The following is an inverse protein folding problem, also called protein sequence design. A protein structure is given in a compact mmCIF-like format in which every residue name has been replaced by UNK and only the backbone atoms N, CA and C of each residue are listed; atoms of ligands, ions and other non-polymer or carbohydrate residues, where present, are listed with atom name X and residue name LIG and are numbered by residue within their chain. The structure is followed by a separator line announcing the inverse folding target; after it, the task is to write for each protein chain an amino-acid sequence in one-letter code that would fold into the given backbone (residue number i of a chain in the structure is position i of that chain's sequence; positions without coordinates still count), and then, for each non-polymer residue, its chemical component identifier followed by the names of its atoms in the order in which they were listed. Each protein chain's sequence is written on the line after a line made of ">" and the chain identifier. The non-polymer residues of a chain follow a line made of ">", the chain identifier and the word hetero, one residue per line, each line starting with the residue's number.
data_IF_277294207789
#
_entry.id   IF_277294207789
#
_cell.length_a   1.000
_cell.length_b   1.000
_cell.length_c   1.000
_cell.angle_alpha   90.00
_cell.angle_beta   90.00
_cell.angle_gamma   90.00
#
_symmetry.space_group_name_H-M   'P 1'
#
loop_
_entity.id
_entity.type
_entity.pdbx_description
1 polymer ?
#
# COMPACT_ATOMS: atom_id res chain seq x y z
N UNK A 1 -23.44 15.65 -7.63
CA UNK A 1 -24.51 15.19 -7.22
C UNK A 1 -25.82 16.11 -7.51
N UNK A 2 -27.21 16.02 -7.32
CA UNK A 2 -27.83 17.15 -7.61
C UNK A 2 -27.91 18.43 -6.23
N UNK A 3 -28.03 19.39 -6.67
CA UNK A 3 -27.66 20.30 -5.83
C UNK A 3 -28.93 20.37 -4.56
N UNK A 4 -29.84 20.14 -5.01
CA UNK A 4 -31.29 20.15 -4.13
C UNK A 4 -30.93 18.96 -3.08
N UNK A 5 -30.17 17.74 -3.51
CA UNK A 5 -29.75 16.56 -2.82
C UNK A 5 -28.67 17.44 -1.37
N UNK A 6 -27.85 18.05 -2.12
CA UNK A 6 -27.02 18.75 -1.12
C UNK A 6 -27.67 19.58 -0.24
N UNK A 7 -28.52 19.84 -0.23
CA UNK A 7 -28.94 21.52 0.11
C UNK A 7 -29.81 20.99 1.20
N UNK A 8 -30.76 19.46 0.81
CA UNK A 8 -31.67 18.63 1.79
C UNK A 8 -30.81 18.18 2.63
N UNK A 9 -29.40 17.99 2.81
CA UNK A 9 -28.47 17.43 3.69
C UNK A 9 -27.99 18.42 4.52
N UNK A 10 -27.39 19.59 4.22
CA UNK A 10 -27.31 20.72 4.68
C UNK A 10 -28.13 21.38 5.78
N UNK A 11 -29.77 20.86 4.99
CA UNK A 11 -30.52 21.71 5.74
C UNK A 11 -30.97 20.69 7.37
N UNK A 12 -31.02 19.16 7.22
CA UNK A 12 -31.33 18.01 8.00
C UNK A 12 -30.08 17.74 8.91
N UNK A 13 -28.79 18.04 8.22
CA UNK A 13 -27.46 17.98 9.39
C UNK A 13 -26.61 19.25 9.32
N UNK A 14 -27.54 20.39 9.82
CA UNK A 14 -26.73 21.50 9.49
C UNK A 14 -25.34 21.84 10.91
N UNK A 15 -25.29 20.90 11.41
CA UNK A 15 -23.85 21.04 12.62
C UNK A 15 -22.71 20.18 11.84
N UNK A 16 -23.11 19.11 10.65
CA UNK A 16 -22.19 18.46 10.04
C UNK A 16 -21.61 19.36 8.30
N UNK A 17 -22.67 20.22 8.39
CA UNK A 17 -22.40 20.76 7.06
C UNK A 17 -22.44 22.11 6.84
N UNK A 18 -22.35 23.33 8.27
CA UNK A 18 -22.05 23.76 7.91
C UNK A 18 -21.25 25.00 7.44
N UNK A 19 -20.16 24.12 7.31
CA UNK A 19 -18.73 25.06 6.41
C UNK A 19 -18.68 24.38 5.36
N UNK A 20 -19.58 23.41 4.98
CA UNK A 20 -19.48 23.01 3.19
C UNK A 20 -20.23 24.01 2.40
N UNK A 21 -18.85 24.79 1.67
CA UNK A 21 -19.61 25.44 0.62
C UNK A 21 -19.92 24.45 -0.54
N UNK A 22 -20.92 25.67 -1.61
CA UNK A 22 -21.05 24.36 -2.82
C UNK A 22 -20.01 24.08 -3.55
N UNK A 23 -19.98 23.12 -4.29
CA UNK A 23 -18.94 22.00 -4.38
C UNK A 23 -18.48 20.37 -3.94
N UNK A 24 -19.03 20.50 -2.90
CA UNK A 24 -17.83 19.69 -1.93
C UNK A 24 -18.31 17.70 -2.40
N UNK A 25 -19.43 17.90 -2.81
CA UNK A 25 -19.81 16.60 -2.85
C UNK A 25 -19.47 16.03 -4.69
N UNK A 26 -18.67 14.98 -4.78
CA UNK A 26 -18.32 15.05 -6.16
C UNK A 26 -18.71 13.03 -5.86
N UNK A 27 -19.87 13.49 -5.53
CA UNK A 27 -20.47 11.76 -5.95
C UNK A 27 -21.69 11.94 -6.86
N UNK A 28 -22.30 10.79 -7.29
CA UNK A 28 -23.66 10.74 -7.58
C UNK A 28 -24.85 10.90 -6.86
N UNK A 29 -25.99 10.80 -7.14
CA UNK A 29 -27.45 11.00 -6.39
C UNK A 29 -27.98 9.78 -5.64
N UNK A 30 -27.52 8.55 -6.33
CA UNK A 30 -27.99 7.03 -6.08
C UNK A 30 -27.27 6.54 -4.27
N UNK A 31 -26.04 7.47 -4.50
CA UNK A 31 -25.51 7.54 -2.52
C UNK A 31 -26.15 8.51 -1.24
N UNK A 32 -27.34 8.65 -2.38
CA UNK A 32 -27.84 10.08 -1.74
C UNK A 32 -28.76 9.44 -0.02
N UNK A 33 -29.52 8.39 -0.24
CA UNK A 33 -30.10 7.68 0.90
C UNK A 33 -28.90 6.81 1.69
N UNK A 34 -28.00 6.74 1.34
CA UNK A 34 -26.81 5.87 2.15
C UNK A 34 -26.33 7.17 2.53
N UNK A 35 -25.65 8.28 2.09
CA UNK A 35 -25.20 9.77 2.57
C UNK A 35 -26.04 10.57 3.67
N UNK A 36 -27.38 10.25 3.76
CA UNK A 36 -28.30 10.82 5.04
C UNK A 36 -28.35 9.47 6.19
N UNK A 37 -28.18 8.32 5.73
CA UNK A 37 -28.18 7.23 6.77
C UNK A 37 -26.56 7.31 7.99
N UNK A 38 -25.48 7.47 6.82
CA UNK A 38 -24.27 7.87 7.64
C UNK A 38 -24.32 8.88 8.07
N UNK A 39 -24.61 11.00 7.75
CA UNK A 39 -25.00 11.66 8.24
C UNK A 39 -25.98 10.99 9.98
N UNK A 40 -27.11 11.02 10.11
CA UNK A 40 -27.67 10.72 10.93
C UNK A 40 -26.54 9.89 12.15
N UNK A 41 -25.98 8.59 11.21
CA UNK A 41 -24.66 7.88 12.19
C UNK A 41 -24.08 8.29 12.83
N UNK A 42 -23.26 9.54 12.08
CA UNK A 42 -22.17 10.30 12.90
C UNK A 42 -22.79 11.45 13.91
N UNK A 43 -23.89 12.27 13.31
CA UNK A 43 -24.78 12.73 14.09
C UNK A 43 -24.90 12.43 15.33
N UNK A 44 -25.23 11.21 15.43
CA UNK A 44 -25.60 10.52 16.73
C UNK A 44 -24.51 9.98 17.67
N UNK A 45 -23.75 9.41 16.79
CA UNK A 45 -22.54 9.09 17.67
C UNK A 45 -21.71 10.67 18.24
N UNK A 46 -21.47 12.14 17.44
CA UNK A 46 -21.27 12.80 17.90
C UNK A 46 -22.15 13.78 19.38
N UNK A 47 -23.41 13.49 19.04
CA UNK A 47 -24.20 14.25 20.24
C UNK A 47 -23.91 13.13 21.79
N UNK A 48 -23.91 12.19 21.36
CA UNK A 48 -23.58 10.55 22.87
C UNK A 48 -22.52 11.20 23.43
N UNK A 49 -21.29 11.34 22.20
CA UNK A 49 -19.73 11.30 22.92
C UNK A 49 -19.44 12.70 22.83
N UNK A 50 -20.55 13.76 23.05
CA UNK A 50 -19.68 15.48 23.09
C UNK A 50 -19.01 16.00 21.98
N UNK A 51 -19.32 15.19 20.61
CA UNK A 51 -18.48 15.57 19.70
C UNK A 51 -18.58 16.60 18.66
N UNK A 52 -17.92 17.30 18.19
CA UNK A 52 -18.03 18.16 17.15
C UNK A 52 -17.65 17.65 16.02
N UNK A 53 -18.04 17.73 14.79
CA UNK A 53 -17.17 17.51 13.66
C UNK A 53 -17.95 18.74 12.55
N UNK A 54 -17.11 18.79 11.38
CA UNK A 54 -17.60 19.48 10.24
C UNK A 54 -17.17 18.69 9.01
N UNK A 55 -17.94 18.26 8.29
CA UNK A 55 -17.62 17.75 6.49
C UNK A 55 -16.58 18.64 6.31
N UNK A 56 -15.79 18.22 5.56
CA UNK A 56 -14.96 19.28 4.46
C UNK A 56 -15.08 18.33 2.83
N UNK A 57 -15.59 16.70 2.70
CA UNK A 57 -15.49 16.56 1.15
C UNK A 57 -16.55 15.21 1.62
N UNK A 58 -17.07 15.47 0.72
CA UNK A 58 -17.83 13.70 0.06
C UNK A 58 -17.48 13.52 -1.36
N UNK A 59 -16.86 11.83 -1.61
CA UNK A 59 -16.41 12.18 -2.68
C UNK A 59 -16.64 10.43 -3.19
N UNK A 60 -16.87 10.07 -4.50
CA UNK A 60 -16.21 9.09 -4.85
C UNK A 60 -14.65 8.83 -5.36
N UNK A 61 -14.38 7.75 -4.60
CA UNK A 61 -12.82 6.93 -5.25
C UNK A 61 -13.43 5.72 -5.19
N UNK A 62 -12.34 5.45 -6.78
CA UNK A 62 -12.13 4.04 -7.10
C UNK A 62 -13.48 2.94 -6.72
N UNK A 63 -14.99 3.62 -7.06
CA UNK A 63 -15.90 2.80 -6.53
C UNK A 63 -16.70 2.74 -5.34
N UNK A 64 -15.60 3.60 -4.37
CA UNK A 64 -16.07 3.64 -3.24
C UNK A 64 -16.32 4.81 -2.72
N UNK A 65 -17.11 5.22 -1.79
CA UNK A 65 -17.61 6.52 -0.55
C UNK A 65 -16.43 6.98 0.13
N UNK A 66 -15.91 8.50 -0.16
CA UNK A 66 -14.94 8.91 1.06
C UNK A 66 -16.36 9.77 1.39
N UNK A 67 -15.51 10.35 2.83
CA UNK A 67 -16.20 10.99 3.75
C UNK A 67 -15.72 11.81 4.80
N UNK A 68 -14.83 12.75 4.37
CA UNK A 68 -13.71 13.53 4.99
C UNK A 68 -14.42 14.35 6.08
N UNK A 69 -13.86 14.49 7.36
CA UNK A 69 -14.29 15.38 8.21
C UNK A 69 -13.36 16.09 9.06
N UNK A 70 -13.23 16.75 9.88
CA UNK A 70 -12.28 17.72 10.50
C UNK A 70 -13.04 17.67 12.03
N UNK A 71 -12.90 17.93 13.09
CA UNK A 71 -13.04 18.39 14.39
C UNK A 71 -12.53 19.27 14.96
N UNK A 72 -13.56 19.97 16.11
CA UNK A 72 -13.19 21.36 16.71
C UNK A 72 -12.40 21.56 17.54
N UNK A 73 -12.45 20.19 18.14
CA UNK A 73 -11.98 19.44 19.52
C UNK A 73 -11.17 18.24 19.74
N UNK A 74 -10.21 18.17 20.69
CA UNK A 74 -9.01 17.02 20.03
C UNK A 74 -10.06 16.17 21.30
N UNK A 75 -10.23 14.81 20.18
CA UNK A 75 -11.11 14.05 20.32
C UNK A 75 -10.19 12.82 21.38
N UNK A 76 -10.53 12.13 21.97
CA UNK A 76 -9.99 11.07 22.39
C UNK A 76 -9.58 9.67 21.09
N UNK A 77 -9.10 8.90 21.33
CA UNK A 77 -8.69 7.57 20.33
C UNK A 77 -9.88 7.10 20.50
N UNK A 78 -10.34 6.94 21.59
CA UNK A 78 -12.01 5.94 21.24
C UNK A 78 -13.00 6.46 20.72
N UNK A 79 -13.01 8.12 20.12
CA UNK A 79 -14.21 8.82 20.04
C UNK A 79 -13.73 8.87 18.36
N UNK A 80 -12.32 8.80 18.21
CA UNK A 80 -11.85 9.23 16.78
C UNK A 80 -12.15 7.66 16.13
N UNK A 81 -11.56 6.29 16.72
CA UNK A 81 -12.02 5.32 16.11
C UNK A 81 -13.56 4.89 15.67
N UNK A 82 -14.54 5.16 16.98
CA UNK A 82 -15.77 5.10 16.85
C UNK A 82 -16.55 5.78 15.32
N UNK A 83 -15.93 6.80 15.03
CA UNK A 83 -16.08 8.03 13.97
C UNK A 83 -15.47 7.23 12.69
N UNK A 84 -14.40 6.59 12.76
CA UNK A 84 -13.84 6.13 11.78
C UNK A 84 -14.81 4.59 11.56
N UNK A 85 -14.57 3.74 12.42
CA UNK A 85 -15.86 2.77 11.75
C UNK A 85 -16.86 3.07 10.98
N UNK A 86 -17.60 3.97 11.68
CA UNK A 86 -19.10 4.45 11.02
C UNK A 86 -18.79 4.84 9.79
N UNK A 87 -17.83 5.55 9.44
CA UNK A 87 -17.37 6.28 7.85
C UNK A 87 -16.97 4.75 7.39
N UNK A 88 -16.04 4.09 7.66
CA UNK A 88 -15.81 3.37 6.79
C UNK A 88 -16.76 1.83 6.60
N UNK A 89 -17.86 1.51 7.33
CA UNK A 89 -18.43 0.71 7.25
C UNK A 89 -19.72 1.45 6.27
N UNK A 90 -20.30 3.10 6.10
CA UNK A 90 -20.44 3.15 4.75
C UNK A 90 -20.20 3.16 3.36
N UNK A 91 -18.44 3.49 3.61
CA UNK A 91 -17.45 3.50 2.82
C UNK A 91 -17.88 2.07 2.24
N UNK A 92 -18.00 0.89 2.90
CA UNK A 92 -18.07 -0.52 2.65
C UNK A 92 -19.32 -0.75 1.81
N UNK A 93 -20.04 -0.36 2.50
CA UNK A 93 -21.77 -0.36 1.91
C UNK A 93 -22.36 0.27 0.33
N UNK A 94 -21.40 1.37 0.26
CA UNK A 94 -21.08 1.76 -0.83
C UNK A 94 -20.90 1.24 -2.29
N UNK A 95 -19.76 0.02 -1.78
CA UNK A 95 -19.45 -0.58 -2.90
C UNK A 95 -20.41 -1.74 -3.54
N UNK A 96 -21.68 -1.64 -3.35
CA UNK A 96 -22.63 -2.63 -3.79
C UNK A 96 -23.76 -1.69 -4.28
N UNK A 97 -23.67 -0.45 -4.00
CA UNK A 97 -25.06 0.56 -4.26
C UNK A 97 -24.48 1.25 -5.53
N UNK A 98 -25.21 1.23 -6.71
CA UNK A 98 -24.75 2.17 -7.92
C UNK A 98 -24.81 3.51 -7.53
N UNK A 99 -23.98 4.47 -7.67
CA UNK A 99 -23.55 5.81 -7.65
C UNK A 99 -24.72 6.41 -7.74
N UNK A 100 -25.37 5.88 -9.29
CA UNK A 100 -26.66 7.08 -10.00
C UNK A 100 -27.97 6.93 -9.24
N UNK A 101 -28.09 5.52 -9.17
CA UNK A 101 -29.79 5.39 -8.99
C UNK A 101 -29.84 4.74 -7.44
N UNK A 102 -29.11 4.16 -7.41
CA UNK A 102 -28.93 4.19 -5.88
C UNK A 102 -29.63 2.47 -5.25
N UNK A 103 -30.17 1.56 -6.59
CA UNK A 103 -30.13 0.44 -7.19
C UNK A 103 -28.77 -0.75 -6.55
N UNK A 104 -28.67 -2.03 -6.56
CA UNK A 104 -27.89 -2.39 -6.32
C UNK A 104 -27.05 -2.70 -7.45
N UNK A 105 -25.51 -2.40 -7.30
CA UNK A 105 -24.83 -2.15 -8.74
C UNK A 105 -23.48 -3.15 -8.11
N UNK A 106 -22.56 -3.26 -9.22
CA UNK A 106 -20.91 -4.03 -9.15
C UNK A 106 -20.15 -3.08 -9.53
N UNK A 107 -19.09 -2.94 -8.89
CA UNK A 107 -17.65 -2.59 -9.56
C UNK A 107 -17.32 -2.50 -10.83
N UNK A 108 -17.23 -1.31 -11.46
CA UNK A 108 -17.04 -1.37 -13.18
C UNK A 108 -15.85 -0.59 -13.04
N UNK A 109 -15.09 -0.99 -14.56
CA UNK A 109 -13.74 0.21 -14.99
C UNK A 109 -14.37 0.16 -16.79
N UNK A 110 -14.74 2.05 -16.48
CA UNK A 110 -15.37 2.42 -17.83
C UNK A 110 -13.89 3.53 -17.95
N UNK A 111 -13.02 2.77 -19.03
CA UNK A 111 -11.66 3.48 -19.21
C UNK A 111 -10.28 3.10 -17.87
N UNK A 112 -9.97 4.77 -18.01
CA UNK A 112 -9.35 4.61 -16.41
C UNK A 112 -10.60 4.79 -14.93
N UNK A 113 -11.58 4.69 -14.93
CA UNK A 113 -12.77 5.47 -14.30
C UNK A 113 -13.14 4.41 -13.58
N UNK A 114 -12.98 3.98 -12.16
CA UNK A 114 -13.89 3.07 -11.32
C UNK A 114 -14.71 3.45 -11.17
N UNK A 115 -16.20 2.75 -10.58
CA UNK A 115 -17.29 2.92 -9.97
C UNK A 115 -18.08 1.88 -9.71
N UNK A 116 -19.40 2.33 -9.03
CA UNK A 116 -20.44 1.35 -8.92
C UNK A 116 -21.67 1.35 -9.69
N UNK A 117 -21.68 0.51 -10.45
CA UNK A 117 -23.38 0.59 -11.42
C UNK A 117 -24.14 -0.61 -11.41
N UNK A 118 -25.68 -0.50 -11.09
CA UNK A 118 -26.42 -1.07 -11.99
C UNK A 118 -26.63 -1.45 -13.50
N UNK A 119 -26.85 -2.72 -13.76
CA UNK A 119 -26.76 -2.91 -15.19
C UNK A 119 -27.37 -2.10 -16.02
N UNK A 120 -28.08 -0.99 -15.59
CA UNK A 120 -29.09 -0.21 -16.86
C UNK A 120 -27.69 1.07 -17.14
N UNK A 121 -27.14 1.95 -15.36
CA UNK A 121 -26.14 2.88 -15.70
C UNK A 121 -24.55 2.31 -15.81
N UNK A 122 -23.87 0.84 -15.91
CA UNK A 122 -22.87 0.43 -16.60
C UNK A 122 -22.20 1.11 -17.42
N UNK A 123 -23.17 1.59 -18.50
CA UNK A 123 -22.42 2.82 -19.46
C UNK A 123 -21.36 1.98 -20.32
N UNK A 124 -21.22 0.63 -20.33
CA UNK A 124 -20.43 -0.14 -20.79
C UNK A 124 -19.22 -0.19 -20.17
N UNK A 125 -18.96 -0.69 -19.25
CA UNK A 125 -18.50 -0.87 -17.73
C UNK A 125 -18.16 -1.74 -18.01
N UNK A 126 -16.73 -2.29 -17.54
CA UNK A 126 -16.46 -3.78 -17.67
C UNK A 126 -15.75 -4.06 -16.13
N UNK A 127 -16.75 -5.04 -15.48
CA UNK A 127 -15.67 -6.01 -14.53
C UNK A 127 -14.15 -5.62 -14.22
N UNK A 128 -13.65 -5.80 -13.16
CA UNK A 128 -12.52 -5.17 -13.20
C UNK A 128 -11.07 -6.64 -14.18
N UNK A 129 -12.13 -7.63 -13.75
CA UNK A 129 -11.65 -8.92 -14.88
C UNK A 129 -11.96 -8.99 -15.93
N UNK A 130 -12.95 -8.72 -16.66
CA UNK A 130 -13.22 -8.19 -18.09
C UNK A 130 -12.22 -7.42 -18.47
N UNK A 131 -12.28 -5.91 -17.65
CA UNK A 131 -11.04 -4.79 -17.92
C UNK A 131 -10.07 -5.49 -18.25
N UNK A 132 -9.27 -6.41 -17.62
CA UNK A 132 -7.99 -7.11 -17.16
C UNK A 132 -8.22 -8.03 -18.46
N UNK A 133 -9.21 -8.67 -18.61
CA UNK A 133 -9.06 -9.89 -20.22
C UNK A 133 -9.20 -8.52 -21.64
N UNK A 134 -9.51 -7.93 -21.15
CA UNK A 134 -9.73 -6.86 -22.37
C UNK A 134 -8.44 -6.08 -22.61
N UNK A 135 -7.55 -5.60 -21.80
CA UNK A 135 -6.12 -5.07 -21.56
C UNK A 135 -5.44 -6.77 -22.72
N UNK A 136 -5.48 -7.43 -21.76
CA UNK A 136 -4.43 -8.27 -22.06
C UNK A 136 -4.80 -8.91 -23.51
N UNK A 137 -6.17 -9.21 -23.99
CA UNK A 137 -6.57 -9.23 -25.68
C UNK A 137 -6.04 -8.26 -26.36
N UNK A 138 -6.45 -6.45 -26.09
CA UNK A 138 -5.82 -5.58 -27.00
C UNK A 138 -4.47 -5.58 -26.81
N UNK A 139 -3.48 -6.23 -26.30
CA UNK A 139 -2.62 -6.44 -26.18
C UNK A 139 -1.66 -7.30 -26.81
N UNK A 140 -2.47 -8.64 -26.78
CA UNK A 140 -1.88 -9.45 -27.91
C UNK A 140 -2.58 -9.59 -28.99
N UNK A 141 -3.89 -9.03 -29.64
CA UNK A 141 -3.78 -8.12 -31.38
C UNK A 141 -3.18 -7.18 -31.69
N UNK A 142 -2.51 -6.33 -30.84
CA UNK A 142 -1.17 -5.48 -31.22
C UNK A 142 -0.13 -5.89 -31.95
N UNK A 143 0.04 -7.46 -31.65
CA UNK A 143 1.31 -7.96 -32.17
C UNK A 143 2.59 -7.18 -31.55
N UNK A 144 3.67 -7.57 -30.92
CA UNK A 144 4.91 -7.76 -30.79
C UNK A 144 5.55 -6.60 -31.11
N UNK A 145 5.60 -5.49 -31.21
CA UNK A 145 6.21 -4.41 -32.27
C UNK A 145 7.92 -5.14 -32.58
N UNK A 146 8.18 -5.10 -33.57
CA UNK A 146 9.37 -5.01 -34.43
C UNK A 146 10.28 -4.43 -33.95
N UNK A 147 11.61 -5.22 -33.56
CA UNK A 147 12.53 -4.60 -32.86
C UNK A 147 12.99 -2.78 -33.55
N UNK A 148 13.03 -2.29 -32.57
CA UNK A 148 12.68 -0.79 -33.08
C UNK A 148 13.00 0.29 -31.95
N UNK A 149 13.78 1.18 -32.02
CA UNK A 149 14.22 1.78 -30.71
C UNK A 149 13.29 2.28 -29.78
N UNK A 150 13.36 2.52 -28.67
CA UNK A 150 12.49 2.99 -27.46
C UNK A 150 12.44 4.16 -27.20
N UNK A 151 11.70 4.44 -28.34
CA UNK A 151 11.38 6.30 -28.74
C UNK A 151 9.94 6.21 -28.81
N UNK A 152 9.24 5.75 -28.30
CA UNK A 152 7.98 6.95 -28.59
C UNK A 152 7.49 7.38 -27.08
N UNK A 153 8.37 8.27 -26.59
CA UNK A 153 8.20 8.88 -25.56
C UNK A 153 7.14 9.51 -24.51
N UNK A 154 7.17 8.40 -23.20
CA UNK A 154 6.48 9.80 -22.32
C UNK A 154 7.34 10.96 -21.95
N UNK A 155 6.45 12.55 -21.99
CA UNK A 155 7.57 13.36 -21.63
C UNK A 155 8.72 12.80 -20.29
N UNK A 156 10.08 12.97 -20.48
CA UNK A 156 10.85 12.53 -19.63
C UNK A 156 10.23 13.28 -18.37
N UNK A 157 10.54 11.78 -17.43
CA UNK A 157 9.58 12.23 -16.26
C UNK A 157 10.85 13.11 -15.58
N UNK A 158 9.65 14.48 -15.10
CA UNK A 158 10.50 15.75 -14.81
C UNK A 158 10.83 15.72 -13.40
N UNK A 159 11.80 15.03 -12.38
CA UNK A 159 12.49 14.58 -11.52
C UNK A 159 12.43 15.36 -10.48
N UNK A 160 11.57 17.10 -10.64
CA UNK A 160 11.72 17.91 -9.29
C UNK A 160 9.70 17.64 -9.74
N UNK A 161 9.24 17.50 -10.16
CA UNK A 161 7.67 17.26 -9.82
C UNK A 161 7.59 15.81 -9.49
N UNK A 162 8.34 15.02 -10.32
CA UNK A 162 8.43 13.56 -9.50
C UNK A 162 8.43 13.56 -8.12
N UNK A 163 9.62 14.21 -7.31
CA UNK A 163 10.16 14.92 -6.46
C UNK A 163 9.29 15.42 -5.17
N UNK A 164 8.48 16.34 -5.92
CA UNK A 164 7.23 17.05 -5.58
C UNK A 164 6.32 16.32 -4.89
N UNK A 165 5.88 15.39 -5.85
CA UNK A 165 4.65 14.27 -6.22
C UNK A 165 4.95 13.36 -4.70
N UNK A 166 5.89 12.95 -4.83
CA UNK A 166 6.37 11.88 -3.82
C UNK A 166 6.88 12.58 -2.30
N UNK A 167 7.28 13.51 -2.23
CA UNK A 167 7.87 14.69 -1.10
C UNK A 167 5.87 14.81 -0.30
N UNK A 168 4.96 15.53 -1.16
CA UNK A 168 3.54 15.30 -0.79
C UNK A 168 2.68 14.11 -0.47
N UNK A 169 3.39 13.65 -0.88
CA UNK A 169 2.30 12.31 -0.73
C UNK A 169 2.95 11.17 0.56
N UNK A 170 4.44 11.54 0.57
CA UNK A 170 5.01 10.51 1.90
C UNK A 170 4.56 11.87 3.48
N UNK A 171 4.18 12.75 2.87
CA UNK A 171 4.08 14.20 3.94
C UNK A 171 2.37 13.55 4.50
N UNK A 172 1.43 13.51 3.54
CA UNK A 172 0.55 13.16 3.64
C UNK A 172 -0.03 11.28 4.30
N UNK A 173 1.25 10.74 3.88
CA UNK A 173 0.96 9.04 4.83
C UNK A 173 1.45 9.55 6.18
N UNK A 174 2.56 10.40 6.36
CA UNK A 174 3.25 10.67 7.70
C UNK A 174 2.08 11.16 8.61
N UNK A 175 1.39 12.15 8.52
CA UNK A 175 -0.10 12.84 8.55
C UNK A 175 -0.94 12.10 9.20
N UNK A 176 -1.59 10.79 8.09
CA UNK A 176 -2.34 9.84 8.29
C UNK A 176 -2.09 8.85 9.31
N UNK A 177 -0.88 8.53 9.59
CA UNK A 177 -0.25 7.29 10.24
C UNK A 177 0.83 8.18 11.83
N UNK A 178 0.20 9.68 12.05
CA UNK A 178 0.86 10.12 13.14
C UNK A 178 0.93 9.49 14.08
N UNK A 179 -0.39 9.30 14.52
CA UNK A 179 -0.56 8.80 16.02
C UNK A 179 0.58 7.34 16.19
N UNK A 180 0.20 6.11 15.26
CA UNK A 180 0.57 5.01 15.05
C UNK A 180 2.47 5.11 15.04
N UNK A 181 2.57 6.11 14.42
CA UNK A 181 3.88 6.53 13.91
C UNK A 181 4.75 6.71 15.21
N UNK A 182 3.76 7.94 15.95
CA UNK A 182 4.34 8.37 17.37
C UNK A 182 4.34 7.19 18.68
N UNK A 183 3.30 6.53 18.32
CA UNK A 183 3.38 5.42 19.43
C UNK A 183 4.51 4.57 19.11
N UNK A 184 4.68 3.98 17.79
CA UNK A 184 6.12 2.61 17.44
C UNK A 184 7.57 4.01 17.92
N UNK A 185 7.51 4.87 17.58
CA UNK A 185 8.58 5.80 18.32
C UNK A 185 8.96 5.77 19.87
N UNK A 186 8.11 5.52 20.62
CA UNK A 186 8.52 4.91 21.93
C UNK A 186 9.00 3.99 22.53
N UNK A 187 8.96 2.96 21.50
CA UNK A 187 9.39 1.67 21.47
C UNK A 187 11.05 1.28 21.08
N UNK A 188 10.81 2.15 19.65
CA UNK A 188 12.21 2.32 18.79
C UNK A 188 13.29 2.67 19.73
N UNK A 189 13.21 3.32 21.26
CA UNK A 189 14.65 3.83 22.01
C UNK A 189 14.81 2.82 22.94
N UNK A 190 14.07 1.55 23.01
CA UNK A 190 13.87 0.81 24.40
C UNK A 190 14.68 -0.97 23.95
N UNK A 191 14.96 -1.11 22.70
CA UNK A 191 15.45 -2.52 22.24
C UNK A 191 16.79 -2.38 23.48
N UNK A 192 16.92 -2.98 23.94
CA UNK A 192 18.14 -3.29 24.39
C UNK A 192 19.08 -4.81 23.68
N UNK A 193 19.87 -5.19 23.62
CA UNK A 193 20.83 -5.79 22.92
C UNK A 193 20.69 -7.14 22.55
N UNK A 194 19.43 -7.77 23.39
CA UNK A 194 18.69 -9.01 22.84
C UNK A 194 17.41 -8.95 22.40
N UNK A 195 17.16 -7.53 21.61
CA UNK A 195 16.02 -7.14 20.87
C UNK A 195 15.82 -8.29 19.40
N UNK A 196 14.80 -8.72 19.26
CA UNK A 196 15.45 -9.27 17.35
C UNK A 196 15.55 -8.24 16.63
N UNK A 197 16.40 -8.49 15.13
CA UNK A 197 16.56 -7.64 14.63
C UNK A 197 15.80 -8.11 13.53
N UNK A 198 14.54 -6.96 12.67
CA UNK A 198 13.71 -7.30 11.22
C UNK A 198 14.65 -6.79 10.31
N UNK A 199 15.07 -7.21 9.54
CA UNK A 199 15.55 -6.79 8.11
C UNK A 199 15.06 -6.87 7.34
N UNK A 200 14.62 -5.46 6.98
CA UNK A 200 13.31 -5.14 5.88
C UNK A 200 14.41 -5.00 4.50
N UNK A 201 14.15 -5.87 3.25
CA UNK A 201 14.48 -5.41 2.16
C UNK A 201 13.86 -5.31 1.38
N UNK A 202 13.91 -3.75 0.82
CA UNK A 202 12.51 -3.13 0.40
C UNK A 202 13.00 -2.41 -0.97
N UNK A 203 12.08 -2.71 -1.88
CA UNK A 203 12.02 -2.10 -3.66
C UNK A 203 11.07 -2.42 -4.18
N UNK A 204 11.54 -1.16 -5.05
CA UNK A 204 9.77 -2.02 -6.15
C UNK A 204 10.24 -3.14 -7.14
N UNK A 205 9.27 -4.06 -7.73
CA UNK A 205 9.27 -5.39 -8.47
C UNK A 205 10.36 -5.07 -9.63
N UNK A 206 11.43 -5.68 -10.06
CA UNK A 206 12.36 -5.16 -11.13
C UNK A 206 13.77 -4.34 -10.57
N UNK A 207 13.42 -3.99 -8.74
CA UNK A 207 14.96 -3.22 -8.19
C UNK A 207 16.11 -4.12 -8.27
N UNK A 208 15.59 -4.95 -8.35
CA UNK A 208 17.40 -6.24 -7.91
C UNK A 208 17.17 -6.32 -6.36
N UNK A 209 16.78 -6.41 -5.57
CA UNK A 209 16.57 -6.75 -4.43
C UNK A 209 17.38 -7.99 -3.85
N UNK A 210 17.22 -9.00 -4.64
CA UNK A 210 17.72 -10.47 -5.18
C UNK A 210 19.26 -10.57 -4.88
N UNK A 211 19.61 -9.01 -5.49
CA UNK A 211 21.25 -8.92 -5.29
C UNK A 211 21.96 -8.67 -3.91
N UNK A 212 21.02 -8.73 -3.09
CA UNK A 212 21.16 -8.02 -1.36
C UNK A 212 20.66 -9.03 -0.72
N UNK A 213 20.02 -9.54 -1.11
CA UNK A 213 19.09 -11.09 -0.12
C UNK A 213 20.33 -11.95 0.10
N UNK A 214 20.64 -12.84 -0.78
CA UNK A 214 21.68 -14.26 -0.29
C UNK A 214 22.83 -13.23 0.08
N UNK A 215 23.26 -11.69 0.03
CA UNK A 215 24.54 -11.92 0.78
C UNK A 215 24.10 -11.30 2.27
N UNK A 216 23.05 -10.88 2.18
CA UNK A 216 22.58 -10.35 3.53
C UNK A 216 22.25 -11.18 4.56
N UNK A 217 21.66 -12.09 3.66
CA UNK A 217 21.04 -13.39 4.49
C UNK A 217 22.35 -14.30 5.00
N UNK A 218 23.40 -14.68 4.30
CA UNK A 218 24.73 -15.23 5.03
C UNK A 218 25.83 -14.33 5.92
N UNK A 219 25.36 -12.74 5.67
CA UNK A 219 26.14 -11.75 6.78
C UNK A 219 25.50 -11.77 7.90
N UNK A 220 24.25 -12.05 8.23
CA UNK A 220 23.28 -11.88 9.05
C UNK A 220 23.03 -13.16 10.15
N UNK A 221 23.64 -14.63 9.39
CA UNK A 221 23.13 -15.65 9.83
C UNK A 221 21.73 -16.26 9.84
N UNK A 222 21.03 -15.71 8.22
CA UNK A 222 19.32 -15.64 8.57
C UNK A 222 18.59 -17.63 8.59
N UNK A 223 18.47 -18.16 8.93
CA UNK A 223 17.69 -19.68 8.74
C UNK A 223 16.81 -19.28 7.89
N UNK A 224 17.07 -20.31 7.09
CA UNK A 224 15.66 -20.26 6.16
C UNK A 224 13.96 -20.05 6.51
N UNK A 225 13.83 -21.04 8.06
CA UNK A 225 12.70 -20.22 8.55
C UNK A 225 13.04 -18.89 9.16
N UNK A 226 13.31 -18.13 8.90
CA UNK A 226 13.34 -16.94 9.16
C UNK A 226 13.61 -15.74 8.21
N UNK A 227 13.69 -16.60 6.94
CA UNK A 227 13.59 -15.69 5.36
C UNK A 227 12.07 -15.56 4.85
N UNK A 228 11.38 -14.25 5.14
CA UNK A 228 10.22 -14.27 4.62
C UNK A 228 9.97 -13.67 3.45
N UNK A 229 9.82 -14.15 2.28
CA UNK A 229 9.97 -13.94 1.03
C UNK A 229 8.59 -14.65 0.33
N UNK A 230 7.45 -13.90 -0.06
CA UNK A 230 6.42 -14.37 -1.33
C UNK A 230 6.81 -14.99 -2.17
N UNK A 231 8.06 -14.93 -3.19
CA UNK A 231 8.57 -15.43 -4.31
C UNK A 231 9.46 -16.88 -4.10
N UNK A 232 9.81 -17.20 -2.65
CA UNK A 232 10.50 -18.72 -2.59
C UNK A 232 9.17 -19.35 -2.68
N UNK A 233 7.74 -19.37 -1.91
CA UNK A 233 6.63 -20.25 -2.18
C UNK A 233 6.65 -20.22 -3.34
N UNK A 234 6.27 -19.60 -4.59
CA UNK A 234 5.57 -19.97 -5.70
C UNK A 234 6.16 -21.39 -6.30
N UNK A 235 6.82 -21.78 -6.81
CA UNK A 235 7.73 -22.97 -7.38
C UNK A 235 7.27 -24.14 -6.73
N UNK A 236 7.29 -24.27 -5.56
CA UNK A 236 6.32 -25.39 -4.74
C UNK A 236 5.31 -25.93 -4.58
N UNK A 237 4.18 -24.74 -4.60
CA UNK A 237 2.92 -24.53 -4.42
C UNK A 237 1.93 -25.52 -5.23
N UNK A 238 1.48 -26.16 -4.55
CA UNK A 238 0.75 -27.93 -5.93
C UNK A 238 -0.38 -26.60 -6.63
N UNK A 239 -0.85 -27.28 -7.68
CA UNK A 239 -1.80 -27.10 -8.56
C UNK A 239 -2.99 -27.22 -8.02
N UNK A 240 -3.44 -28.00 -6.89
CA UNK A 240 -4.64 -28.69 -6.48
C UNK A 240 -4.85 -27.24 -5.77
N UNK A 241 -6.83 -27.19 -6.12
CA UNK A 241 -7.51 -26.21 -5.10
C UNK A 241 -7.52 -26.83 -3.78
N UNK A 242 -7.62 -27.66 -3.50
CA UNK A 242 -8.30 -28.15 -2.10
C UNK A 242 -6.89 -28.14 -1.51
N UNK A 243 -6.00 -28.92 -1.46
CA UNK A 243 -4.38 -28.21 -0.87
C UNK A 243 -4.29 -26.85 -0.87
N UNK A 244 -4.43 -25.96 -1.87
CA UNK A 244 -3.94 -24.63 -1.75
C UNK A 244 -5.13 -23.71 -0.60
N UNK A 245 -6.83 -24.04 -0.79
CA UNK A 245 -7.25 -23.65 0.65
C UNK A 245 -6.75 -24.52 1.34
N UNK A 246 -6.22 -26.00 1.76
CA UNK A 246 -5.64 -25.92 2.80
C UNK A 246 -4.97 -25.24 3.81
N UNK A 247 -4.02 -25.13 2.78
CA UNK A 247 -2.61 -24.76 3.24
C UNK A 247 -2.40 -22.94 3.69
N UNK A 248 -3.55 -22.07 2.81
CA UNK A 248 -4.56 -21.10 3.25
C UNK A 248 -4.76 -20.68 4.29
N UNK A 249 -5.77 -21.79 4.75
CA UNK A 249 -6.24 -21.63 6.26
C UNK A 249 -5.05 -22.41 7.22
N UNK A 250 -4.55 -22.92 6.77
CA UNK A 250 -3.55 -23.48 8.26
C UNK A 250 -2.34 -21.95 8.10
N UNK A 251 -2.30 -21.07 7.27
CA UNK A 251 -1.43 -20.32 7.20
C UNK A 251 -1.94 -19.27 8.28
N UNK A 252 -3.15 -18.61 8.03
CA UNK A 252 -3.88 -17.77 8.76
C UNK A 252 -4.04 -18.11 9.91
N UNK A 253 -4.34 -19.14 10.55
CA UNK A 253 -4.51 -19.55 11.79
C UNK A 253 -3.36 -19.90 12.61
N UNK A 254 -1.74 -19.86 12.03
CA UNK A 254 -0.75 -19.55 12.55
C UNK A 254 -0.19 -17.80 12.34
N UNK A 255 -0.64 -17.05 11.48
CA UNK A 255 -0.55 -15.72 11.68
C UNK A 255 -1.50 -14.92 12.20
N UNK A 256 -2.37 -14.83 12.57
CA UNK A 256 -3.59 -14.28 13.79
C UNK A 256 -3.47 -15.04 14.66
N UNK A 257 -3.24 -14.34 15.72
CA UNK A 257 -3.01 -15.04 17.01
C UNK A 257 -4.59 -15.01 17.38
N UNK A 258 -5.58 -14.11 17.29
CA UNK A 258 -6.15 -14.20 17.68
C UNK A 258 -7.76 -15.22 17.07
N UNK A 259 -8.44 -16.11 17.52
CA UNK A 259 -9.39 -16.86 17.49
C UNK A 259 -10.63 -16.75 15.81
N UNK A 260 -10.79 -15.40 16.58
CA UNK A 260 -12.09 -14.99 16.01
C UNK A 260 -11.67 -14.08 14.33
N UNK A 261 -10.58 -13.65 14.60
CA UNK A 261 -9.63 -12.62 13.42
C UNK A 261 -9.32 -14.06 12.64
N UNK A 262 -8.74 -15.10 12.93
CA UNK A 262 -8.39 -15.95 12.13
C UNK A 262 -9.93 -16.67 11.61
N UNK A 263 -10.72 -16.66 12.01
CA UNK A 263 -12.51 -17.48 11.56
C UNK A 263 -12.77 -16.53 10.54
N UNK A 264 -12.30 -15.27 10.49
CA UNK A 264 -13.45 -14.37 10.28
C UNK A 264 -12.66 -14.20 8.52
N UNK A 265 -10.55 -14.13 9.10
CA UNK A 265 -10.01 -14.45 7.75
C UNK A 265 -10.37 -16.21 6.41
N UNK A 266 -10.26 -16.80 7.56
CA UNK A 266 -10.41 -18.31 7.16
C UNK A 266 -11.74 -18.21 6.36
N UNK A 267 -12.97 -17.33 6.24
CA UNK A 267 -14.19 -17.38 5.72
C UNK A 267 -14.26 -16.47 4.83
N UNK A 268 -12.45 -15.76 4.50
CA UNK A 268 -12.83 -15.04 3.39
C UNK A 268 -11.79 -16.14 1.84
N UNK A 269 -11.69 -17.33 2.75
CA UNK A 269 -10.92 -18.25 1.70
C UNK A 269 -12.08 -18.91 0.85
N UNK A 270 -12.12 -18.89 -0.19
CA UNK A 270 -13.25 -19.67 -1.07
C UNK A 270 -12.98 -21.36 -0.93
N UNK A 271 -14.33 -22.33 -1.02
CA UNK A 271 -14.75 -23.41 -0.84
C UNK A 271 -13.47 -23.70 -1.64
N UNK A 272 -13.52 -25.65 -1.16
CA UNK A 272 -12.27 -26.20 -1.57
C UNK A 272 -12.17 -26.47 -3.18
N UNK A 273 -13.04 -26.50 -3.62
CA UNK A 273 -13.43 -26.96 -5.13
C UNK A 273 -13.36 -25.43 -6.11
N UNK A 274 -13.33 -24.36 -5.33
CA UNK A 274 -13.24 -22.80 -5.54
C UNK A 274 -11.61 -22.66 -6.58
N UNK A 275 -11.34 -21.85 -7.31
CA UNK A 275 -10.34 -21.27 -7.20
C UNK A 275 -9.44 -20.12 -6.46
N UNK A 276 -8.43 -20.69 -5.96
CA UNK A 276 -7.10 -19.86 -5.44
C UNK A 276 -6.13 -19.12 -5.34
N UNK A 277 -6.13 -18.23 -5.87
CA UNK A 277 -4.53 -17.75 -6.50
C UNK A 277 -3.59 -18.46 -5.63
N UNK A 278 -2.40 -18.96 -6.14
CA UNK A 278 -1.15 -19.23 -5.35
C UNK A 278 -0.02 -18.00 -4.90
N UNK A 279 -0.57 -17.23 -5.53
CA UNK A 279 0.19 -15.71 -5.03
C UNK A 279 -0.55 -15.19 -4.07
N UNK A 280 -1.64 -15.45 -3.45
CA UNK A 280 -2.42 -15.23 -2.39
C UNK A 280 -1.84 -16.19 -1.15
N UNK A 281 -2.20 -17.08 -1.78
CA UNK A 281 -1.36 -18.68 -0.78
C UNK A 281 0.18 -18.71 -0.54
N UNK A 282 1.08 -17.79 -0.71
CA UNK A 282 2.33 -17.85 -1.04
C UNK A 282 2.31 -16.36 0.20
N UNK A 283 1.60 -15.43 -0.06
CA UNK A 283 1.44 -14.07 0.87
C UNK A 283 1.29 -14.65 2.04
N UNK A 284 -0.16 -15.70 2.48
CA UNK A 284 -0.25 -16.01 3.95
C UNK A 284 0.85 -16.95 4.46
N UNK A 285 1.02 -17.85 3.41
CA UNK A 285 2.47 -18.81 4.31
C UNK A 285 3.37 -17.18 4.78
N UNK A 286 3.99 -16.46 3.67
CA UNK A 286 5.53 -16.03 3.89
C UNK A 286 4.74 -14.62 5.74
N UNK A 287 3.47 -14.25 5.23
CA UNK A 287 2.78 -13.57 6.65
C UNK A 287 2.51 -14.75 7.97
N UNK A 288 2.95 -16.05 8.11
CA UNK A 288 3.03 -17.11 8.90
C UNK A 288 4.61 -17.10 9.44
N UNK A 289 5.21 -16.96 8.02
CA UNK A 289 6.75 -16.97 8.66
C UNK A 289 6.80 -15.75 9.17
N UNK A 290 6.69 -14.39 9.19
CA UNK A 290 6.82 -13.67 9.70
C UNK A 290 6.37 -13.58 11.31
N UNK A 291 5.34 -14.22 11.46
CA UNK A 291 4.55 -14.25 12.89
C UNK A 291 5.15 -15.18 13.61
N UNK A 292 5.63 -16.18 13.03
CA UNK A 292 6.64 -17.19 14.10
C UNK A 292 8.01 -16.76 14.24
N UNK A 293 8.27 -16.25 13.51
CA UNK A 293 10.08 -15.09 13.48
C UNK A 293 9.61 -14.24 14.58
N UNK A 294 8.48 -13.36 14.34
CA UNK A 294 8.54 -12.79 15.62
C UNK A 294 8.22 -13.57 16.74
N UNK A 295 7.10 -13.98 16.96
CA UNK A 295 6.60 -14.65 18.14
C UNK A 295 7.86 -15.35 18.93
N UNK A 296 8.93 -16.13 18.19
CA UNK A 296 10.10 -17.08 18.55
C UNK A 296 11.38 -16.10 18.79
N UNK A 297 11.03 -14.51 18.92
CA UNK A 297 12.16 -13.42 18.85
C UNK A 297 13.75 -13.52 18.22
N UNK A 298 13.10 -14.02 16.37
CA UNK A 298 14.44 -14.40 15.88
C UNK A 298 14.51 -13.06 14.86
N UNK A 299 16.29 -13.06 14.63
CA UNK A 299 16.02 -12.01 13.64
C UNK A 299 15.38 -12.56 12.41
N UNK A 300 14.50 -11.67 11.55
CA UNK A 300 14.21 -12.27 10.44
C UNK A 300 15.23 -11.22 9.25
N UNK A 301 15.27 -11.78 7.93
CA UNK A 301 14.74 -11.04 6.70
C UNK A 301 13.56 -11.14 6.03
N UNK A 302 13.42 -9.90 5.65
CA UNK A 302 11.67 -9.52 5.20
C UNK A 302 11.72 -8.99 4.02
N UNK A 303 11.92 -10.14 2.50
CA UNK A 303 11.88 -9.10 1.41
C UNK A 303 10.56 -8.34 0.42
N UNK A 304 10.16 -7.33 0.40
CA UNK A 304 9.00 -6.87 0.14
C UNK A 304 9.13 -5.58 -0.61
N UNK A 305 8.06 -5.52 -1.31
CA UNK A 305 7.74 -4.07 -2.52
C UNK A 305 7.06 -2.93 -1.51
N UNK A 306 6.83 -3.31 0.20
CA UNK A 306 5.74 -2.50 0.09
C UNK A 306 4.18 -2.10 -0.08
N UNK A 307 4.27 -2.73 -1.12
CA UNK A 307 2.98 -2.41 -1.88
C UNK A 307 1.97 -2.92 -1.78
N UNK A 308 2.12 -4.10 -0.99
CA UNK A 308 0.83 -5.18 -0.29
C UNK A 308 0.22 -4.18 0.94
N UNK A 309 -0.98 -4.97 1.09
CA UNK A 309 -1.58 -4.64 2.18
C UNK A 309 -1.20 -4.89 3.62
N UNK A 310 -1.25 -4.20 4.49
CA UNK A 310 -0.54 -4.93 5.95
C UNK A 310 0.81 -4.82 6.59
N UNK A 311 1.41 -4.85 4.87
CA UNK A 311 3.24 -5.21 5.42
C UNK A 311 3.54 -4.27 6.28
N UNK A 312 2.88 -2.75 6.22
CA UNK A 312 3.41 -1.53 6.91
C UNK A 312 2.73 -1.93 8.54
N UNK A 313 1.72 -1.93 8.86
CA UNK A 313 1.36 -2.32 9.54
C UNK A 313 2.26 -3.63 10.64
N UNK A 314 2.68 -4.77 9.84
CA UNK A 314 3.29 -5.85 10.28
C UNK A 314 4.70 -5.01 11.32
N UNK A 315 5.04 -4.16 10.53
CA UNK A 315 6.09 -3.13 10.87
C UNK A 315 5.98 -2.41 12.27
N UNK A 316 4.89 -1.51 12.28
CA UNK A 316 4.17 -1.11 13.58
C UNK A 316 4.22 -2.50 15.14
N UNK A 317 3.82 -3.51 14.48
CA UNK A 317 3.73 -4.45 15.38
C UNK A 317 4.77 -5.17 15.94
N UNK A 318 5.82 -5.15 14.85
CA UNK A 318 7.03 -5.78 15.26
C UNK A 318 7.70 -4.66 16.18
N UNK A 319 7.48 -3.88 16.16
CA UNK A 319 7.86 -2.54 17.00
C UNK A 319 7.39 -2.64 18.25
N UNK A 320 5.65 -2.65 17.98
CA UNK A 320 5.19 -2.96 19.45
C UNK A 320 5.62 -3.74 20.21
N UNK A 321 5.93 -5.47 19.50
CA UNK A 321 6.54 -6.27 20.15
C UNK A 321 8.20 -6.07 20.77
N UNK A 322 8.70 -4.83 20.51
CA UNK A 322 9.73 -5.11 20.88
C UNK A 322 11.21 -4.99 20.10
N UNK A 323 10.75 -5.23 18.87
CA UNK A 323 11.93 -6.03 17.56
C UNK A 323 12.33 -4.19 17.43
N UNK A 324 13.63 -4.80 16.66
CA UNK A 324 14.08 -3.08 15.83
C UNK A 324 14.36 -3.52 14.87
N UNK A 325 13.85 -2.17 13.85
CA UNK A 325 13.47 -2.44 12.58
C UNK A 325 15.13 -1.75 11.76
N UNK A 326 15.66 -2.59 10.56
CA UNK A 326 16.94 -1.98 9.98
C UNK A 326 15.96 -2.34 8.34
N UNK A 327 15.97 -0.80 7.81
CA UNK A 327 15.45 -1.20 6.25
C UNK A 327 16.99 -0.96 5.19
N UNK A 328 16.80 -1.87 4.34
CA UNK A 328 17.90 -1.64 3.25
C UNK A 328 16.92 -1.42 2.18
N UNK A 329 17.15 -0.41 1.38
CA UNK A 329 16.24 -0.08 0.20
C UNK A 329 16.84 0.32 -1.26
N UNK A 330 16.55 -0.68 -1.98
CA UNK A 330 17.06 -0.77 -3.43
C UNK A 330 15.93 0.00 -4.46
N UNK A 331 16.50 0.93 -4.54
CA UNK A 331 16.05 2.20 -5.69
C UNK A 331 16.16 2.10 -7.06
N UNK A 332 15.51 2.19 -7.86
CA UNK A 332 15.32 2.45 -9.08
C UNK A 332 13.62 2.50 -9.54
N UNK A 333 13.94 4.33 -9.50
CA UNK A 333 12.83 4.93 -9.89
C UNK A 333 12.68 5.26 -11.51
N UNK A 334 13.31 4.93 -12.17
CA UNK A 334 12.89 4.70 -13.87
C UNK A 334 11.73 3.51 -14.43
N UNK A 335 11.33 3.87 -14.68
CA UNK A 335 9.45 3.05 -14.73
C UNK A 335 9.99 2.45 -15.88
N UNK A 336 10.70 2.38 -17.15
CA UNK A 336 11.00 1.71 -18.43
C UNK A 336 12.13 0.64 -17.83
N UNK A 337 13.11 1.45 -16.93
CA UNK A 337 13.75 -0.05 -16.44
C UNK A 337 13.45 -1.10 -16.12
N UNK A 338 12.36 -0.90 -14.92
CA UNK A 338 11.49 -1.72 -14.14
C UNK A 338 10.68 -2.49 -14.85
N UNK A 339 10.01 -2.01 -16.01
CA UNK A 339 9.54 -2.86 -16.97
C UNK A 339 10.12 -3.83 -17.97
N UNK A 340 11.31 -3.08 -18.46
CA UNK A 340 12.09 -3.94 -18.89
C UNK A 340 12.71 -5.33 -17.92
N UNK A 341 13.08 -4.81 -17.29
CA UNK A 341 13.62 -5.97 -16.07
C UNK A 341 12.60 -6.82 -15.74
N UNK A 342 11.62 -6.49 -15.37
CA UNK A 342 10.20 -7.39 -15.25
C UNK A 342 10.01 -8.44 -16.51
N UNK A 343 10.10 -8.21 -17.23
CA UNK A 343 9.43 -8.42 -18.72
C UNK A 343 10.77 -9.32 -19.49
N UNK A 344 12.00 -8.90 -18.76
CA UNK A 344 13.18 -10.27 -19.07
C UNK A 344 12.88 -10.97 -18.41
N UNK A 345 12.72 -10.88 -16.97
CA UNK A 345 12.28 -12.15 -16.09
C UNK A 345 11.55 -13.28 -16.35
N UNK A 346 10.54 -12.35 -17.02
CA UNK A 346 9.50 -13.15 -17.35
C UNK A 346 9.32 -14.19 -18.42
N UNK A 347 10.42 -13.53 -19.59
CA UNK A 347 10.67 -14.37 -20.64
C UNK A 347 11.76 -15.42 -20.48
N UNK A 348 12.55 -15.37 -18.57
CA UNK A 348 13.05 -16.18 -18.63
C UNK A 348 12.74 -17.23 -17.39
N UNK A 349 11.63 -17.18 -17.20
CA UNK A 349 10.80 -18.16 -15.92
C UNK A 349 9.46 -18.12 -16.09
N UNK A 350 8.66 -19.29 -15.48
CA UNK A 350 7.20 -19.76 -15.32
C UNK A 350 6.61 -18.47 -14.93
N UNK A 351 7.12 -17.20 -14.68
CA UNK A 351 6.79 -15.88 -14.25
C UNK A 351 5.55 -15.40 -14.95
N UNK A 352 4.35 -14.75 -14.18
CA UNK A 352 3.45 -14.23 -14.90
C UNK A 352 3.91 -12.90 -15.15
N UNK A 353 3.85 -12.31 -16.32
CA UNK A 353 4.04 -11.26 -16.47
C UNK A 353 3.01 -9.93 -15.99
N UNK A 354 3.34 -8.76 -15.65
CA UNK A 354 2.88 -8.01 -15.02
C UNK A 354 2.98 -6.43 -15.47
N UNK A 355 1.54 -5.96 -15.80
CA UNK A 355 1.09 -4.85 -16.34
C UNK A 355 2.21 -3.12 -15.81
N UNK A 356 2.68 -2.96 -16.64
CA UNK A 356 3.52 -1.60 -16.52
C UNK A 356 2.60 -0.54 -15.70
N UNK A 357 1.32 -0.23 -16.03
CA UNK A 357 0.20 0.46 -15.08
C UNK A 357 0.42 -0.12 -13.79
N UNK A 358 0.66 -1.53 -12.82
CA UNK A 358 0.54 -2.01 -11.97
C UNK A 358 2.05 -1.80 -10.94
N UNK A 359 3.07 -1.84 -12.15
CA UNK A 359 4.67 -1.75 -11.35
C UNK A 359 4.58 -0.43 -11.54
N UNK A 360 3.75 0.79 -11.64
CA UNK A 360 4.13 2.10 -11.52
C UNK A 360 3.34 2.57 -10.02
N UNK A 361 2.12 1.78 -10.08
CA UNK A 361 1.43 2.20 -8.82
C UNK A 361 2.13 1.42 -7.26
N UNK A 362 2.35 0.22 -7.62
CA UNK A 362 3.20 -0.87 -6.71
C UNK A 362 4.69 -0.08 -6.30
N UNK A 363 5.50 0.43 -7.46
CA UNK A 363 6.70 1.73 -6.88
C UNK A 363 6.23 2.69 -6.54
N UNK A 364 5.29 3.63 -6.79
CA UNK A 364 4.47 4.03 -5.95
C UNK A 364 4.19 4.24 -4.46
N UNK A 365 2.99 3.28 -4.49
CA UNK A 365 2.23 2.93 -2.99
C UNK A 365 4.00 2.39 -1.98
N UNK A 366 4.70 1.33 -2.50
CA UNK A 366 5.42 0.73 -1.82
C UNK A 366 6.71 1.46 -1.44
N UNK A 367 7.03 2.73 -2.24
CA UNK A 367 8.06 4.25 -1.72
C UNK A 367 7.63 4.49 -0.48
N UNK A 368 6.40 5.13 -0.76
CA UNK A 368 5.45 6.17 0.36
C UNK A 368 5.35 5.06 1.79
N UNK A 369 5.42 3.74 1.96
CA UNK A 369 5.60 3.00 3.04
C UNK A 369 7.01 2.71 2.97
N UNK A 370 7.76 2.30 2.40
CA UNK A 370 9.13 2.12 3.02
C UNK A 370 9.65 3.67 3.65
N UNK A 371 8.98 4.75 2.95
CA UNK A 371 9.71 6.26 3.38
C UNK A 371 9.02 6.33 4.84
N UNK A 372 7.99 5.72 5.16
CA UNK A 372 7.42 5.59 6.75
C UNK A 372 8.26 4.94 7.73
N UNK A 373 8.77 3.42 7.32
CA UNK A 373 9.54 2.26 8.00
C UNK A 373 11.15 3.20 7.60
N UNK A 374 11.37 4.01 7.03
CA UNK A 374 12.45 4.77 7.08
C UNK A 374 12.79 5.68 8.43
N UNK A 375 11.69 6.52 9.16
CA UNK A 375 11.49 7.16 10.04
C UNK A 375 11.67 6.13 11.35
N UNK A 376 10.86 4.82 11.18
CA UNK A 376 11.07 4.35 12.40
C UNK A 376 12.13 3.18 12.53
N UNK A 377 12.95 3.21 11.35
CA UNK A 377 14.28 2.50 10.94
C UNK A 377 15.76 2.60 11.94
N UNK A 378 15.88 1.70 12.82
CA UNK A 378 17.20 1.67 13.70
C UNK A 378 18.42 2.19 12.74
N UNK A 379 18.62 1.46 11.51
CA UNK A 379 19.28 1.16 10.25
C UNK A 379 18.59 1.23 9.10
N UNK A 380 19.24 2.71 8.32
CA UNK A 380 18.39 2.50 6.82
C UNK A 380 20.10 3.13 5.91
N UNK A 381 19.94 2.15 5.08
CA UNK A 381 20.85 1.71 3.69
C UNK A 381 19.95 1.89 2.42
N UNK A 382 20.53 2.95 1.90
CA UNK A 382 19.76 2.82 0.68
C UNK A 382 20.73 3.02 -1.00
N UNK A 383 20.60 2.15 -1.92
CA UNK A 383 21.19 2.07 -2.77
C UNK A 383 20.74 2.01 -4.41
N UNK A 384 21.85 2.23 -5.00
CA UNK A 384 21.64 2.60 -6.74
C UNK A 384 21.44 1.60 -7.08
N UNK A 385 20.31 0.94 -8.04
CA UNK A 385 20.66 -0.08 -9.07
C UNK A 385 20.26 0.44 -10.50
N UNK A 386 20.30 1.67 -10.62
CA UNK A 386 19.95 2.50 -11.87
C UNK A 386 20.61 2.07 -13.28
N UNK A 387 22.06 1.14 -12.46
CA UNK A 387 22.45 0.95 -13.70
C UNK A 387 22.35 -0.22 -14.93
N UNK A 388 22.22 -0.60 -15.93
CA UNK A 388 22.25 -1.67 -16.38
C UNK A 388 23.32 -2.69 -16.75
N UNK A 389 23.76 -3.88 -15.87
CA UNK A 389 24.55 -4.30 -16.05
C UNK A 389 24.15 -6.15 -15.69
N UNK A 390 25.00 -6.86 -17.31
CA UNK A 390 25.08 -8.23 -17.53
C UNK A 390 25.45 -9.00 -16.18
N UNK A 391 25.01 -9.19 -15.75
CA UNK A 391 24.92 -10.41 -14.20
C UNK A 391 25.93 -11.81 -14.76
N UNK A 392 25.72 -12.11 -15.89
CA UNK A 392 26.39 -13.20 -16.83
C UNK A 392 28.08 -13.01 -16.75
N UNK A 393 28.36 -11.54 -16.97
CA UNK A 393 29.71 -10.95 -17.08
C UNK A 393 30.21 -10.22 -16.03
N UNK A 394 29.43 -10.42 -15.25
CA UNK A 394 29.52 -9.37 -13.87
C UNK A 394 28.89 -9.95 -12.33
N UNK A 395 29.57 -10.96 -12.54
CA UNK A 395 28.64 -12.40 -11.23
C UNK A 395 28.58 -11.83 -9.89
N UNK A 396 29.75 -10.62 -9.42
CA UNK A 396 30.02 -10.16 -8.42
C UNK A 396 29.24 -8.98 -8.28
N UNK A 397 28.77 -8.10 -9.01
CA UNK A 397 27.95 -7.13 -9.16
C UNK A 397 27.09 -7.29 -8.05
N UNK A 398 27.24 -5.82 -7.06
CA UNK A 398 26.27 -5.10 -6.14
C UNK A 398 26.03 -3.69 -6.78
N UNK A 399 24.77 -3.69 -6.13
CA UNK A 399 23.83 -2.49 -6.17
C UNK A 399 25.10 -1.07 -5.30
N UNK A 400 25.12 -0.02 -5.51
CA UNK A 400 25.52 1.03 -5.34
C UNK A 400 25.39 1.48 -3.89
N UNK A 401 25.96 1.52 -2.80
CA UNK A 401 25.14 2.17 -1.53
C UNK A 401 25.80 3.91 -1.88
N UNK A 402 24.63 4.18 -1.57
CA UNK A 402 24.29 6.23 -1.74
C UNK A 402 24.50 6.51 -0.45
N UNK A 403 23.64 5.65 0.38
CA UNK A 403 23.42 6.46 1.83
C UNK A 403 23.15 5.68 3.14
N UNK A 404 23.59 5.61 4.12
CA UNK A 404 23.72 4.87 5.21
C UNK A 404 23.58 5.55 6.45
N UNK A 405 22.33 5.76 7.14
CA UNK A 405 21.46 6.38 8.14
C UNK A 405 21.75 5.31 9.50
N UNK A 406 22.64 5.65 10.41
CA UNK A 406 22.11 4.93 11.77
C UNK A 406 21.11 5.29 13.26
N UNK A 407 20.51 5.08 13.62
CA UNK A 407 19.63 6.07 14.42
C UNK A 407 19.94 7.72 14.05
N UNK A 408 19.31 7.96 13.22
CA UNK A 408 19.53 9.59 13.00
C UNK A 408 20.55 10.19 12.45
N UNK A 409 21.70 9.85 12.56
CA UNK A 409 23.35 10.26 12.16
C UNK A 409 23.92 9.48 10.65
N UNK A 410 23.90 10.71 10.01
CA UNK A 410 24.45 9.83 8.51
C UNK A 410 25.96 9.18 8.81
N UNK A 411 26.25 7.75 8.74
CA UNK A 411 27.42 7.27 8.74
C UNK A 411 28.02 7.23 7.41
N UNK A 412 27.35 7.29 6.19
CA UNK A 412 28.04 7.41 4.88
C UNK A 412 27.03 8.07 3.99
N UNK A 413 27.12 9.38 3.31
CA UNK A 413 26.72 9.71 1.78
C UNK A 413 27.57 9.94 0.63
N UNK A 414 27.14 9.14 -0.67
CA UNK A 414 28.00 9.69 -1.62
C UNK A 414 28.11 10.98 -2.33
N UNK A 415 29.73 10.90 -2.66
CA UNK A 415 30.22 12.37 -3.03
C UNK A 415 28.91 13.04 -3.89
N UNK A 416 28.64 12.06 -5.35
CA UNK A 416 27.52 12.87 -6.13
C UNK A 416 26.32 13.25 -5.56
N UNK A 417 25.53 13.88 -6.18
CA UNK A 417 23.99 14.01 -5.53
C UNK A 417 22.95 13.07 -5.30
N UNK A 418 23.06 12.65 -4.71
CA UNK A 418 21.88 11.78 -4.10
C UNK A 418 20.29 12.31 -5.14
N UNK A 419 20.03 10.91 -6.21
CA UNK A 419 18.57 11.16 -6.98
C UNK A 419 17.85 11.62 -5.61
N UNK A 420 16.60 12.34 -6.40
CA UNK A 420 15.11 12.57 -5.46
C UNK A 420 14.57 11.78 -4.56
N UNK A 421 14.77 10.57 -5.16
CA UNK A 421 14.08 9.32 -3.93
C UNK A 421 15.16 9.21 -2.99
N UNK A 422 16.05 9.10 -3.25
CA UNK A 422 17.32 8.78 -1.85
C UNK A 422 17.20 9.76 -1.10
N UNK A 423 17.07 11.29 -1.37
CA UNK A 423 16.74 12.35 -0.89
C UNK A 423 15.15 12.79 -0.07
N UNK A 424 14.50 12.20 -0.18
CA UNK A 424 13.29 11.73 0.30
C UNK A 424 13.45 10.97 1.67
N UNK A 425 14.40 9.79 1.31
CA UNK A 425 14.34 8.54 2.38
C UNK A 425 15.44 9.37 3.54
N UNK A 426 16.53 10.03 2.99
CA UNK A 426 17.03 10.54 4.07
C UNK A 426 16.61 11.41 4.71
N UNK A 427 15.48 12.72 4.21
CA UNK A 427 15.04 13.37 4.94
C UNK A 427 14.08 12.91 5.95
N UNK A 428 13.56 11.93 5.49
CA UNK A 428 12.46 11.23 6.48
C UNK A 428 13.03 10.39 7.49
N UNK A 429 14.22 10.02 7.21
CA UNK A 429 15.19 9.29 7.86
C UNK A 429 15.18 10.17 9.52
N UNK A 430 15.63 11.47 8.75
CA UNK A 430 16.16 12.04 10.01
C UNK A 430 15.53 13.10 10.68
N UNK A 431 14.02 12.76 10.30
CA UNK A 431 12.81 13.73 10.71
C UNK A 431 12.77 14.68 10.25
N UNK A 432 13.48 15.36 9.38
CA UNK A 432 12.73 16.67 8.50
C UNK A 432 11.78 16.94 8.30
N UNK A 433 11.22 18.56 8.35
CA UNK A 433 9.71 18.57 7.66
C UNK A 433 9.90 18.19 6.63
N UNK A 434 8.84 17.66 6.02
CA UNK A 434 8.89 17.38 4.25
C UNK A 434 8.58 18.70 3.53
N UNK A 435 8.31 19.87 4.01
CA UNK A 435 7.44 20.96 3.61
C UNK A 435 6.45 21.39 2.96
N UNK A 436 5.64 20.63 3.58
CA UNK A 436 4.41 20.58 2.63
C UNK A 436 3.22 20.55 4.01
N UNK A 437 2.98 22.05 3.49
CA UNK A 437 1.62 22.93 4.31
C UNK A 437 0.67 21.58 4.25
N UNK A 438 0.52 20.40 5.91
CA UNK A 438 -0.35 20.19 6.23
C UNK A 438 -1.94 20.24 6.31
N UNK A 439 -2.01 21.72 6.35
CA UNK A 439 -3.41 22.41 6.13
C UNK A 439 -3.92 22.70 4.92
N UNK A 440 -2.50 23.24 4.06
CA UNK A 440 -2.58 23.15 2.73
C UNK A 440 -3.04 22.05 1.64
N UNK A 441 -2.88 20.85 2.51
CA UNK A 441 -3.31 19.68 1.75
C UNK A 441 -4.78 19.29 2.04
N UNK A 442 -5.28 19.81 3.03
CA UNK A 442 -6.92 19.38 3.19
C UNK A 442 -7.68 20.48 3.21
N UNK A 443 -7.06 21.46 2.90
CA UNK A 443 -8.07 23.19 1.60
C UNK A 443 -7.85 22.52 0.01
#
# INVERSE_FOLDING_TARGET
>A
MDIALEHALRRDYPALYSDCRESHFWCEDGWYPLLRALSQAVETFCQENGIGIHVTQVKQKFGTLRYYYGYDAKLTDAQKHGLFQIVEDYGDRSRRICEHCGLPGTLLVSGAYWHVACPEHANGGLTPGAFQQLQEAKFKQRGLPPEGPLAARRLPADPKQDALTYRRFVAIRLAHYAEEMAEARIYCHRADGSAPVLHYLAGSIGSGKTLLSAPLRRQLGIAESAWVDVDRYLPSLPKDHARLVTMAREAIRQWLPDEDDADRAMGLIPAANEPLPELQVAYLLSNADWRRGLDARQNLLVETTFSLAGRFDQVLESIRAGAVVDLDYVGVHDLDTLVQRVQSRALRSDRVDIPEAQIERNLFSGFTHAALVAHLARRLRVYDNRATVDLNLQADYQPLLLLEIEKGVILRQSTEPLPWWAEILRDVALGADMGVDVDALYR
#
